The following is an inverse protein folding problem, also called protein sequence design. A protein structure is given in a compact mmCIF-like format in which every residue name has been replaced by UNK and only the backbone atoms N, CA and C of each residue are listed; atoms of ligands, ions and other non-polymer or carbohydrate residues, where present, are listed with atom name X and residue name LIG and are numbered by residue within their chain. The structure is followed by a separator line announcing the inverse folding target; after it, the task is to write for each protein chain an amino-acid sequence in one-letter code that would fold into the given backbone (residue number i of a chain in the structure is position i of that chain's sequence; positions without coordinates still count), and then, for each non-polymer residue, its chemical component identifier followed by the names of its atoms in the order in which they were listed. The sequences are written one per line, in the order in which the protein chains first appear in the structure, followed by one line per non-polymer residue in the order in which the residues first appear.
data_IF_982424416285
#
_entry.id   IF_982424416285
#
_cell.length_a   1.000
_cell.length_b   1.000
_cell.length_c   1.000
_cell.angle_alpha   90.00
_cell.angle_beta   90.00
_cell.angle_gamma   90.00
#
_symmetry.space_group_name_H-M   'P 1'
#
loop_
_entity.id
_entity.type
_entity.pdbx_description
1 polymer ?
#
# COMPACT_ATOMS: atom_id res chain seq x y z
N UNK A 1 2.87 1.31 44.71
CA UNK A 1 3.49 0.82 43.36
C UNK A 1 2.07 -0.24 42.83
N UNK A 2 1.54 0.07 41.73
CA UNK A 2 0.50 -0.76 41.39
C UNK A 2 1.19 -1.56 40.36
N UNK A 3 0.90 -2.95 40.99
CA UNK A 3 1.73 -4.22 40.62
C UNK A 3 0.61 -4.37 39.11
N UNK A 4 1.41 -4.46 38.01
CA UNK A 4 0.30 -4.66 37.39
C UNK A 4 0.69 -6.20 37.01
N UNK A 5 -0.55 -6.53 36.02
CA UNK A 5 -1.08 -7.95 36.17
C UNK A 5 0.11 -9.04 35.64
N UNK A 6 1.20 -8.51 35.53
CA UNK A 6 2.50 -9.88 35.10
C UNK A 6 3.72 -9.10 36.14
N UNK A 7 3.66 -8.47 37.19
CA UNK A 7 4.52 -8.07 38.07
C UNK A 7 5.72 -9.02 38.56
N UNK A 8 6.99 -8.79 37.94
CA UNK A 8 8.09 -9.78 37.83
C UNK A 8 7.71 -10.90 38.89
N UNK A 9 7.59 -10.57 40.41
CA UNK A 9 7.40 -11.24 41.73
C UNK A 9 6.46 -12.10 41.69
N UNK A 10 5.53 -12.49 40.51
CA UNK A 10 4.41 -13.13 40.65
C UNK A 10 4.99 -14.70 39.80
N UNK A 11 5.86 -14.48 38.77
CA UNK A 11 6.88 -15.62 38.41
C UNK A 11 8.20 -16.72 39.45
N UNK A 12 8.64 -16.00 40.40
CA UNK A 12 9.45 -16.37 40.62
C UNK A 12 9.52 -16.69 42.48
N UNK A 13 9.54 -17.62 43.36
CA UNK A 13 9.88 -17.59 44.72
C UNK A 13 11.57 -16.60 44.58
N UNK A 14 11.55 -16.96 46.40
CA UNK A 14 12.99 -16.40 46.52
C UNK A 14 14.03 -16.94 46.16
N UNK A 15 13.78 -18.35 45.53
CA UNK A 15 14.76 -19.09 44.81
C UNK A 15 15.09 -18.98 43.49
N UNK A 16 14.35 -18.40 42.38
CA UNK A 16 14.47 -18.15 41.35
C UNK A 16 13.53 -19.10 40.41
N UNK A 17 13.11 -20.35 40.95
CA UNK A 17 12.35 -20.87 40.71
C UNK A 17 10.38 -20.62 39.95
N UNK A 18 9.98 -21.00 38.77
CA UNK A 18 8.65 -20.69 38.78
C UNK A 18 7.72 -21.03 39.86
N UNK A 19 6.93 -19.92 40.07
CA UNK A 19 5.98 -19.73 41.60
C UNK A 19 4.71 -19.93 40.95
N UNK A 20 4.06 -20.99 40.22
CA UNK A 20 2.91 -21.69 39.92
C UNK A 20 1.32 -21.11 40.86
N UNK A 21 1.28 -21.32 42.15
CA UNK A 21 0.87 -21.02 43.12
C UNK A 21 0.66 -19.36 43.12
N UNK A 22 1.78 -18.41 42.75
CA UNK A 22 1.35 -16.91 42.15
C UNK A 22 0.54 -17.31 41.05
N UNK A 23 1.00 -17.55 39.89
CA UNK A 23 0.10 -17.71 38.69
C UNK A 23 -1.46 -17.51 38.70
N UNK A 24 -1.65 -18.46 39.75
CA UNK A 24 -2.82 -18.79 40.09
C UNK A 24 -4.16 -17.70 40.67
N UNK A 25 -3.09 -17.10 41.73
CA UNK A 25 -3.52 -16.38 42.82
C UNK A 25 -3.90 -14.82 41.98
N UNK A 26 -2.82 -14.33 40.94
CA UNK A 26 -3.60 -13.17 40.19
C UNK A 26 -4.34 -14.18 39.27
N UNK A 27 -4.80 -15.03 38.59
CA UNK A 27 -5.82 -15.00 37.93
C UNK A 27 -7.21 -15.32 38.59
N UNK A 28 -7.27 -15.84 39.76
CA UNK A 28 -8.41 -15.91 40.82
C UNK A 28 -9.40 -14.57 41.13
N UNK A 29 -8.77 -13.26 41.15
CA UNK A 29 -9.74 -12.35 41.52
C UNK A 29 -9.92 -11.75 40.52
N UNK A 30 -10.04 -12.16 39.15
CA UNK A 30 -10.81 -11.48 37.99
C UNK A 30 -11.82 -11.92 37.69
N UNK A 31 -12.52 -11.14 37.26
CA UNK A 31 -13.89 -11.51 37.09
C UNK A 31 -13.89 -11.92 35.39
N UNK A 32 -13.24 -10.88 34.64
CA UNK A 32 -13.58 -10.96 33.27
C UNK A 32 -13.17 -12.44 32.80
N UNK A 33 -13.73 -12.87 31.91
CA UNK A 33 -13.28 -14.17 30.53
C UNK A 33 -12.37 -14.21 29.96
N UNK A 34 -12.35 -13.15 29.60
CA UNK A 34 -10.94 -12.67 28.68
C UNK A 34 -9.37 -12.92 29.71
N UNK A 35 -9.38 -12.84 30.88
CA UNK A 35 -8.43 -12.96 31.89
C UNK A 35 -8.35 -14.49 32.22
N UNK A 36 -9.18 -15.48 32.10
CA UNK A 36 -8.97 -16.17 32.32
C UNK A 36 -8.62 -17.21 31.66
N UNK A 37 -8.80 -16.64 29.97
CA UNK A 37 -8.25 -17.26 28.65
C UNK A 37 -6.88 -17.33 28.39
N UNK A 38 -6.15 -16.28 29.03
CA UNK A 38 -4.76 -15.91 28.78
C UNK A 38 -3.75 -16.53 30.25
N UNK A 39 -4.68 -17.16 31.28
CA UNK A 39 -4.25 -17.75 32.45
C UNK A 39 -3.54 -19.40 31.68
N UNK A 40 -4.16 -20.13 31.40
CA UNK A 40 -3.52 -21.33 30.84
C UNK A 40 -2.67 -21.48 29.83
N UNK A 41 -2.28 -20.16 28.57
CA UNK A 41 -1.30 -20.14 28.13
C UNK A 41 0.04 -19.76 28.48
N UNK A 42 -0.38 -18.96 29.78
CA UNK A 42 1.40 -18.20 30.53
C UNK A 42 1.50 -19.49 31.58
N UNK A 43 0.37 -20.52 31.87
CA UNK A 43 1.19 -21.56 32.82
C UNK A 43 2.03 -22.79 31.70
N UNK A 44 1.65 -22.63 30.60
CA UNK A 44 2.33 -23.41 29.34
C UNK A 44 3.94 -23.06 29.21
N UNK A 45 3.29 -21.71 28.42
CA UNK A 45 5.01 -20.73 29.10
C UNK A 45 5.63 -21.24 29.75
N UNK A 46 5.17 -21.05 31.32
CA UNK A 46 6.32 -21.53 32.60
C UNK A 46 6.66 -22.55 32.84
N UNK A 47 5.64 -23.29 32.28
CA UNK A 47 6.33 -24.87 31.99
C UNK A 47 7.44 -25.17 31.00
N UNK A 48 7.32 -24.86 30.36
CA UNK A 48 8.21 -24.87 29.17
C UNK A 48 9.54 -23.70 29.75
N UNK A 49 9.75 -22.58 30.65
CA UNK A 49 10.53 -22.56 30.85
C UNK A 49 11.60 -23.19 31.98
N UNK A 50 10.73 -23.78 32.56
CA UNK A 50 10.97 -24.85 33.86
C UNK A 50 11.76 -26.25 33.37
N UNK A 51 11.50 -26.82 31.94
CA UNK A 51 12.27 -28.20 31.29
C UNK A 51 13.60 -27.49 30.57
N UNK A 52 13.79 -26.40 29.78
CA UNK A 52 14.85 -25.77 28.93
C UNK A 52 15.71 -25.04 29.18
N UNK A 53 15.19 -24.20 30.76
CA UNK A 53 15.76 -23.29 30.96
C UNK A 53 16.13 -21.94 30.01
N UNK A 54 15.49 -21.94 29.12
CA UNK A 54 15.46 -20.78 27.83
C UNK A 54 13.87 -20.39 28.28
N UNK A 55 14.19 -18.93 27.70
CA UNK A 55 12.64 -18.16 27.36
C UNK A 55 12.14 -18.66 26.09
N UNK A 56 11.66 -19.86 25.87
CA UNK A 56 10.72 -20.39 24.78
C UNK A 56 9.18 -20.24 24.61
N UNK A 57 8.17 -19.55 23.38
CA UNK A 57 7.14 -19.84 23.05
C UNK A 57 6.24 -20.92 22.96
N UNK A 58 7.41 -21.68 22.16
CA UNK A 58 7.26 -22.79 21.14
C UNK A 58 7.13 -24.14 22.23
N UNK A 59 5.90 -24.85 21.48
CA UNK A 59 5.73 -26.29 21.87
C UNK A 59 7.72 -27.35 21.84
N UNK A 60 7.94 -27.88 22.73
CA UNK A 60 8.72 -28.84 21.80
C UNK A 60 8.09 -29.53 20.77
N UNK A 61 9.16 -29.71 19.46
CA UNK A 61 8.84 -30.88 18.80
C UNK A 61 8.99 -32.24 18.85
N UNK A 62 9.61 -32.47 20.13
CA UNK A 62 10.36 -33.81 20.54
C UNK A 62 9.09 -34.25 21.60
N UNK A 63 8.58 -36.05 21.11
CA UNK A 63 7.50 -36.17 21.78
C UNK A 63 7.80 -36.63 23.40
N UNK A 64 9.26 -36.88 23.59
CA UNK A 64 9.95 -36.72 24.84
C UNK A 64 9.87 -36.00 25.67
N UNK A 65 10.20 -34.54 25.30
CA UNK A 65 9.90 -33.36 25.52
C UNK A 65 8.51 -32.47 25.79
N UNK A 66 7.63 -33.25 24.94
CA UNK A 66 6.40 -32.68 25.00
C UNK A 66 5.56 -33.61 26.37
N UNK A 67 5.64 -34.99 26.28
CA UNK A 67 5.23 -35.95 27.21
C UNK A 67 5.71 -35.62 28.63
N UNK A 68 7.48 -34.71 28.93
CA UNK A 68 7.28 -33.97 30.00
C UNK A 68 6.77 -32.79 30.37
N UNK A 69 6.64 -32.05 29.22
CA UNK A 69 5.38 -30.52 29.45
C UNK A 69 3.96 -31.14 30.01
N UNK A 70 3.81 -32.30 29.26
CA UNK A 70 2.33 -32.81 29.92
C UNK A 70 2.33 -33.64 31.11
N UNK A 71 2.91 -33.57 31.87
CA UNK A 71 3.46 -34.33 33.05
C UNK A 71 3.29 -33.22 33.78
N UNK A 72 4.05 -32.25 33.64
CA UNK A 72 4.50 -30.73 34.53
C UNK A 72 2.82 -30.52 34.33
N UNK A 73 1.67 -30.35 33.43
CA UNK A 73 0.50 -30.48 33.54
C UNK A 73 -0.44 -31.28 33.81
N UNK A 74 -0.03 -32.15 34.65
CA UNK A 74 -0.63 -32.92 35.15
C UNK A 74 -1.62 -34.21 34.20
N UNK A 75 -1.41 -33.70 32.61
CA UNK A 75 -2.07 -35.35 31.76
C UNK A 75 -0.57 -36.64 31.57
N UNK A 76 -1.61 -37.21 31.62
CA UNK A 76 -1.00 -38.94 31.94
C UNK A 76 -0.62 -39.29 30.51
N UNK A 77 -1.20 -38.76 29.28
CA UNK A 77 -0.36 -39.23 28.33
C UNK A 77 -0.36 -37.15 27.15
N UNK A 78 -0.31 -37.73 26.12
CA UNK A 78 -0.03 -36.88 25.05
C UNK A 78 -1.04 -36.26 24.29
N UNK A 79 -1.66 -37.35 23.85
CA UNK A 79 -3.27 -37.05 23.77
C UNK A 79 -3.85 -36.26 24.15
N UNK A 80 -4.51 -36.65 25.55
CA UNK A 80 -5.23 -36.17 26.72
C UNK A 80 -4.57 -34.39 26.68
N UNK A 81 -3.01 -34.55 27.01
CA UNK A 81 -2.82 -32.82 26.47
C UNK A 81 -2.90 -32.04 25.00
N UNK A 82 -2.34 -32.53 24.10
CA UNK A 82 -2.88 -32.02 22.67
C UNK A 82 -4.61 -31.58 22.46
N UNK A 83 -4.80 -32.64 23.20
CA UNK A 83 -6.32 -32.18 23.23
C UNK A 83 -6.66 -30.87 24.14
N UNK A 84 -6.23 -31.08 24.86
CA UNK A 84 -6.38 -29.51 26.36
C UNK A 84 -5.88 -27.88 25.95
N UNK A 85 -4.49 -28.49 25.19
CA UNK A 85 -3.89 -27.38 24.05
C UNK A 85 -4.65 -26.75 23.35
N UNK A 86 -4.85 -27.41 22.37
CA UNK A 86 -5.96 -27.31 21.09
C UNK A 86 -7.32 -26.69 21.93
N UNK A 87 -7.88 -27.08 22.48
CA UNK A 87 -9.45 -26.39 23.52
C UNK A 87 -8.95 -24.97 23.61
N UNK A 88 -7.95 -24.87 24.53
CA UNK A 88 -7.44 -23.18 25.23
C UNK A 88 -6.81 -22.72 23.97
N UNK A 89 -6.08 -23.42 22.78
CA UNK A 89 -5.84 -22.22 21.45
C UNK A 89 -7.52 -21.83 21.06
N UNK A 90 -8.31 -22.82 20.41
CA UNK A 90 -9.32 -22.77 20.47
C UNK A 90 -10.33 -21.86 21.15
N UNK A 91 -10.42 -21.58 22.64
CA UNK A 91 -10.89 -20.73 23.25
C UNK A 91 -10.39 -19.25 23.16
N UNK A 92 -8.93 -19.15 23.13
CA UNK A 92 -8.76 -17.82 23.14
C UNK A 92 -8.31 -17.34 21.93
N UNK A 93 -8.55 -18.12 20.76
CA UNK A 93 -8.75 -17.57 19.64
C UNK A 93 -10.31 -17.15 19.36
N UNK A 94 -11.01 -18.07 19.93
CA UNK A 94 -12.80 -17.42 20.00
C UNK A 94 -12.98 -16.54 20.73
N UNK A 95 -12.49 -15.89 21.79
CA UNK A 95 -11.94 -14.53 22.61
C UNK A 95 -11.67 -13.32 22.22
N UNK A 96 -10.46 -13.91 21.62
CA UNK A 96 -9.91 -13.19 20.49
C UNK A 96 -10.89 -12.31 19.19
N UNK A 97 -11.61 -13.19 19.06
CA UNK A 97 -12.55 -12.93 17.76
C UNK A 97 -13.45 -12.27 18.43
N UNK A 98 -13.98 -12.76 19.46
CA UNK A 98 -15.05 -11.68 20.15
C UNK A 98 -14.99 -10.24 20.37
N UNK A 99 -13.48 -10.42 20.84
CA UNK A 99 -13.12 -9.07 20.94
C UNK A 99 -13.14 -7.99 20.24
N UNK A 100 -13.32 -8.40 18.72
CA UNK A 100 -12.54 -7.80 17.20
C UNK A 100 -14.10 -8.26 17.34
N UNK A 101 -15.57 -8.50 17.30
CA UNK A 101 -16.84 -8.91 16.44
C UNK A 101 -17.39 -7.71 16.51
N UNK A 102 -17.64 -6.66 17.43
CA UNK A 102 -17.78 -5.25 17.45
C UNK A 102 -17.50 -4.56 15.90
N UNK A 103 -16.49 -5.05 15.42
CA UNK A 103 -15.57 -4.16 14.41
C UNK A 103 -16.10 -5.25 13.14
N UNK A 104 -16.98 -4.88 12.50
CA UNK A 104 -17.19 -5.54 11.64
C UNK A 104 -16.04 -6.05 10.36
N UNK A 105 -14.97 -5.11 10.50
CA UNK A 105 -13.84 -4.80 9.53
C UNK A 105 -12.58 -5.88 9.73
N UNK A 106 -12.85 -6.87 10.97
CA UNK A 106 -11.92 -7.71 10.61
C UNK A 106 -11.68 -9.59 9.76
N UNK A 107 -13.15 -9.51 9.35
CA UNK A 107 -13.50 -11.12 8.77
C UNK A 107 -13.98 -10.39 7.44
N UNK A 108 -13.25 -10.73 6.44
CA UNK A 108 -13.12 -10.80 5.00
C UNK A 108 -14.95 -11.91 4.96
N UNK A 109 -15.32 -11.67 3.81
CA UNK A 109 -16.48 -12.74 3.49
C UNK A 109 -16.53 -14.01 3.00
N UNK A 110 -14.79 -14.22 2.98
CA UNK A 110 -14.16 -15.39 2.22
C UNK A 110 -14.03 -16.22 3.83
N UNK A 111 -13.65 -15.61 4.64
CA UNK A 111 -13.47 -16.36 6.10
C UNK A 111 -12.49 -15.53 6.93
N UNK A 112 -11.87 -16.19 7.81
CA UNK A 112 -10.90 -15.87 8.33
C UNK A 112 -9.49 -15.66 8.17
N UNK A 113 -8.69 -14.06 8.61
CA UNK A 113 -7.95 -13.20 7.97
C UNK A 113 -6.80 -13.45 9.55
N UNK A 114 -5.89 -13.75 10.20
CA UNK A 114 -5.21 -13.92 11.07
C UNK A 114 -3.58 -13.73 10.99
N UNK A 115 -2.99 -12.31 11.08
CA UNK A 115 -1.76 -12.14 11.01
C UNK A 115 -0.72 -12.03 12.18
N UNK A 116 -1.38 -12.35 13.02
CA UNK A 116 -0.68 -11.84 14.58
C UNK A 116 0.28 -12.67 14.97
N UNK A 117 0.50 -14.09 13.99
CA UNK A 117 1.47 -15.33 14.78
C UNK A 117 2.56 -15.30 14.01
N UNK A 118 3.64 -15.97 14.94
CA UNK A 118 5.01 -16.44 14.29
C UNK A 118 4.58 -16.66 13.22
N UNK A 119 3.78 -17.79 12.73
CA UNK A 119 3.66 -19.06 11.98
C UNK A 119 2.41 -18.76 11.36
N UNK A 120 2.12 -18.71 9.83
CA UNK A 120 1.27 -18.83 9.22
C UNK A 120 -0.09 -19.55 9.62
N UNK A 121 -1.10 -18.84 9.73
CA UNK A 121 -2.58 -19.88 10.13
C UNK A 121 -2.98 -20.34 8.83
N UNK A 122 -3.08 -21.62 9.30
CA UNK A 122 -3.82 -22.14 7.80
C UNK A 122 -4.64 -22.11 7.30
N UNK A 123 -5.86 -21.66 7.74
CA UNK A 123 -7.19 -21.26 7.44
C UNK A 123 -7.15 -19.46 6.82
N UNK A 124 -6.17 -18.87 7.27
CA UNK A 124 -5.49 -17.49 6.76
C UNK A 124 -4.92 -17.92 5.06
N UNK A 125 -4.13 -18.90 5.23
CA UNK A 125 -3.39 -19.29 3.97
C UNK A 125 -4.72 -19.79 2.75
N UNK A 126 -5.87 -20.83 3.01
CA UNK A 126 -7.12 -21.18 2.49
C UNK A 126 -7.81 -20.17 2.01
N UNK A 127 -7.78 -18.69 3.13
CA UNK A 127 -8.90 -17.97 2.88
C UNK A 127 -7.89 -16.84 1.72
N UNK A 128 -7.00 -16.67 1.33
CA UNK A 128 -6.21 -16.02 0.55
C UNK A 128 -5.85 -16.71 -0.71
N UNK A 129 -6.25 -18.25 -0.79
CA UNK A 129 -6.12 -19.38 -1.82
C UNK A 129 -7.65 -18.84 -2.76
N UNK A 130 -8.80 -19.02 -2.07
CA UNK A 130 -9.71 -18.44 -2.11
C UNK A 130 -10.20 -16.89 -2.39
N UNK A 131 -9.41 -16.36 -2.35
CA UNK A 131 -9.48 -15.18 -2.97
C UNK A 131 -8.74 -14.88 -4.27
N UNK A 132 -8.20 -16.02 -4.43
CA UNK A 132 -7.28 -15.96 -5.96
C UNK A 132 -5.55 -15.58 -5.96
N UNK A 133 -4.89 -15.64 -4.83
CA UNK A 133 -4.02 -14.77 -4.21
C UNK A 133 -3.03 -16.40 -5.18
N UNK A 134 -2.10 -16.33 -5.98
CA UNK A 134 -1.18 -17.16 -6.33
C UNK A 134 -0.03 -17.57 -5.39
N UNK A 135 0.18 -16.86 -4.49
CA UNK A 135 1.38 -17.21 -3.41
C UNK A 135 1.07 -16.67 -1.91
N UNK A 136 -0.34 -17.64 -1.14
CA UNK A 136 -0.91 -16.88 -0.02
C UNK A 136 0.17 -16.39 1.35
N UNK A 137 1.18 -18.14 1.39
CA UNK A 137 2.55 -17.70 2.23
C UNK A 137 3.47 -16.34 2.32
N UNK A 138 3.67 -16.02 0.71
CA UNK A 138 4.32 -14.81 0.54
C UNK A 138 3.40 -13.08 0.95
N UNK A 139 1.83 -13.47 0.56
CA UNK A 139 0.65 -11.94 1.15
C UNK A 139 1.19 -11.97 2.83
N UNK A 140 0.96 -13.31 3.29
CA UNK A 140 0.43 -13.35 5.02
C UNK A 140 1.88 -13.30 5.78
N UNK A 141 3.03 -13.43 4.89
CA UNK A 141 4.48 -12.81 5.46
C UNK A 141 4.44 -11.11 5.29
N UNK A 142 3.98 -10.75 4.04
CA UNK A 142 4.34 -9.56 3.78
C UNK A 142 3.26 -8.81 4.82
N UNK A 143 2.36 -9.01 5.32
CA UNK A 143 1.20 -8.04 5.78
C UNK A 143 1.71 -8.59 7.29
N UNK A 144 2.04 -9.60 7.92
CA UNK A 144 2.90 -9.86 9.20
C UNK A 144 3.94 -8.97 9.48
N UNK A 145 4.48 -8.94 8.19
CA UNK A 145 6.14 -7.74 8.76
C UNK A 145 5.57 -6.67 8.57
N UNK A 146 4.56 -5.95 7.84
CA UNK A 146 3.93 -4.69 8.21
C UNK A 146 3.10 -4.79 9.67
N UNK A 147 2.47 -5.31 10.22
CA UNK A 147 2.16 -5.09 11.72
C UNK A 147 3.35 -5.45 12.55
N UNK A 148 4.47 -5.90 12.27
CA UNK A 148 5.37 -5.58 13.16
C UNK A 148 6.17 -4.35 12.96
N UNK A 149 5.70 -3.45 11.70
CA UNK A 149 6.17 -2.21 11.95
C UNK A 149 7.75 -2.33 11.23
N UNK A 150 8.03 -3.09 10.21
CA UNK A 150 9.04 -3.26 9.15
C UNK A 150 9.31 -2.40 8.55
N UNK A 151 8.07 -1.27 8.00
CA UNK A 151 7.62 -0.23 7.12
C UNK A 151 7.52 1.19 7.70
N UNK A 152 8.04 2.41 7.28
CA UNK A 152 7.96 3.25 7.82
C UNK A 152 6.40 4.19 8.33
N UNK A 153 5.34 3.36 7.33
CA UNK A 153 3.86 3.44 7.03
C UNK A 153 3.39 2.76 8.60
N UNK A 154 4.05 2.01 9.29
CA UNK A 154 3.53 0.96 10.44
C UNK A 154 4.55 1.13 11.36
N UNK A 155 5.46 1.94 11.43
CA UNK A 155 6.39 2.04 12.77
C UNK A 155 5.76 2.17 13.85
N UNK A 156 4.87 3.22 13.90
CA UNK A 156 4.17 3.82 15.30
C UNK A 156 3.15 2.99 15.72
N UNK A 157 2.57 2.51 16.70
CA UNK A 157 1.49 1.99 17.30
C UNK A 157 -0.17 2.25 16.67
N UNK A 158 -0.11 3.65 16.38
CA UNK A 158 -1.37 4.33 15.63
C UNK A 158 -1.32 3.87 14.61
N UNK A 159 -0.26 3.77 13.58
CA UNK A 159 0.24 3.46 12.09
C UNK A 159 0.02 1.96 12.51
N UNK A 160 -0.24 0.87 13.26
CA UNK A 160 -0.57 -0.61 13.48
C UNK A 160 -1.62 -0.73 13.34
N UNK A 161 -2.41 0.01 14.55
CA UNK A 161 -3.85 -0.28 14.36
C UNK A 161 -4.58 0.14 13.44
N UNK A 162 -4.15 1.47 12.70
CA UNK A 162 -5.23 1.51 11.29
C UNK A 162 -4.84 0.79 10.47
N UNK A 163 -3.62 -0.47 10.66
CA UNK A 163 -3.31 -1.06 9.58
C UNK A 163 -3.57 -2.40 9.85
N UNK A 164 -4.23 -2.81 10.83
CA UNK A 164 -4.94 -4.05 11.04
C UNK A 164 -6.60 -3.91 10.96
N UNK A 165 -7.00 -2.62 10.52
CA UNK A 165 -8.59 -2.50 10.13
C UNK A 165 -8.76 -2.06 8.09
N UNK A 166 -7.10 -1.85 7.87
CA UNK A 166 -7.04 -1.51 6.46
C UNK A 166 -6.54 -3.06 5.75
N UNK A 167 -5.73 -3.75 6.29
CA UNK A 167 -5.63 -4.99 5.47
C UNK A 167 -6.48 -6.13 4.98
N UNK A 168 -7.42 -6.31 5.98
CA UNK A 168 -8.64 -6.86 5.20
C UNK A 168 -9.18 -6.09 3.97
N UNK A 169 -9.56 -5.21 3.97
CA UNK A 169 -10.20 -4.29 2.86
C UNK A 169 -8.93 -4.00 1.77
N UNK A 170 -7.83 -4.13 1.30
CA UNK A 170 -6.84 -4.38 0.59
C UNK A 170 -7.04 -5.56 0.02
N UNK A 171 -7.25 -6.29 1.09
CA UNK A 171 -7.24 -7.63 0.33
C UNK A 171 -8.78 -8.35 -0.67
N UNK A 172 -9.81 -8.12 0.02
CA UNK A 172 -10.98 -7.53 -0.49
C UNK A 172 -11.08 -7.14 -1.77
N UNK A 173 -10.62 -5.16 -1.75
CA UNK A 173 -10.07 -4.73 -2.64
C UNK A 173 -9.40 -5.19 -3.96
N UNK A 174 -8.50 -6.36 -3.76
CA UNK A 174 -7.29 -6.55 -4.96
C UNK A 174 -8.54 -7.95 -4.95
N UNK A 175 -8.97 -8.57 -4.26
CA UNK A 175 -9.87 -9.69 -5.00
C UNK A 175 -10.81 -9.39 -6.09
N UNK A 176 -11.59 -8.36 -5.82
CA UNK A 176 -12.51 -7.62 -5.98
C UNK A 176 -12.15 -7.20 -7.82
N UNK A 177 -10.53 -7.24 -7.93
CA UNK A 177 -10.08 -6.46 -8.89
C UNK A 177 -9.99 -7.58 -10.13
N UNK A 178 -10.35 -8.56 -9.74
CA UNK A 178 -9.81 -10.09 -10.40
C UNK A 178 -8.32 -10.43 -10.90
N UNK A 179 -7.59 -9.04 -10.33
CA UNK A 179 -5.89 -9.46 -10.22
C UNK A 179 -5.25 -9.10 -9.03
N UNK A 180 -5.53 -10.11 -7.71
CA UNK A 180 -5.19 -9.55 -6.64
C UNK A 180 -3.63 -9.71 -6.42
N UNK A 181 -2.71 -10.40 -7.31
CA UNK A 181 -1.55 -10.68 -7.38
C UNK A 181 -1.36 -9.22 -7.59
N UNK A 182 -1.26 -8.93 -8.99
CA UNK A 182 -0.52 -7.72 -9.34
C UNK A 182 -0.79 -6.35 -8.65
N UNK A 183 -2.45 -6.54 -8.26
CA UNK A 183 -2.75 -5.04 -7.13
C UNK A 183 -2.25 -4.90 -5.88
N UNK A 184 -2.05 -6.26 -4.99
CA UNK A 184 -1.07 -6.46 -3.62
C UNK A 184 0.59 -5.97 -4.09
N UNK A 185 0.88 -6.70 -5.21
CA UNK A 185 2.32 -6.38 -5.55
C UNK A 185 2.81 -4.81 -5.64
N UNK A 186 2.16 -4.36 -6.48
CA UNK A 186 2.66 -2.92 -6.85
C UNK A 186 1.76 -1.76 -5.12
N UNK A 187 0.69 -2.19 -4.53
CA UNK A 187 0.25 -1.69 -3.53
C UNK A 187 1.53 -1.90 -2.42
N UNK A 188 2.08 -2.81 -2.08
CA UNK A 188 3.40 -2.92 -1.58
C UNK A 188 4.45 -2.34 -2.08
N UNK A 189 4.89 -2.12 -2.81
CA UNK A 189 5.71 -0.81 -3.81
C UNK A 189 5.71 0.47 -2.97
N UNK A 190 4.28 0.63 -3.31
CA UNK A 190 3.38 1.66 -3.32
C UNK A 190 3.86 2.31 -1.77
N UNK A 191 3.30 1.50 -0.79
CA UNK A 191 2.95 1.72 0.71
C UNK A 191 4.48 1.21 1.45
N UNK A 192 5.10 0.81 0.97
CA UNK A 192 6.11 0.88 1.34
C UNK A 192 7.84 2.16 1.46
N UNK A 193 7.18 2.74 0.62
CA UNK A 193 7.61 4.39 0.33
C UNK A 193 7.11 5.14 1.04
N UNK A 194 6.03 4.81 1.52
CA UNK A 194 5.34 6.30 2.62
C UNK A 194 5.68 6.41 4.32
N UNK A 195 6.43 7.63 4.45
CA UNK A 195 7.25 8.03 5.26
C UNK A 195 6.36 8.23 6.75
N UNK A 196 5.33 8.47 6.09
CA UNK A 196 4.11 8.75 7.57
C UNK A 196 3.05 8.10 7.13
N UNK A 197 2.54 6.88 7.42
CA UNK A 197 1.25 6.10 6.90
C UNK A 197 0.08 6.64 7.76
N UNK A 198 0.19 7.19 8.57
CA UNK A 198 -0.99 7.26 10.00
C UNK A 198 -2.14 8.00 8.99
N UNK A 199 -1.80 9.08 8.22
CA UNK A 199 -2.42 10.44 7.71
C UNK A 199 -3.26 9.44 6.93
N UNK A 200 -1.95 8.52 5.56
CA UNK A 200 -2.84 8.58 4.45
C UNK A 200 -3.72 7.12 4.58
N UNK A 201 -3.48 6.15 6.09
CA UNK A 201 -4.19 4.82 6.45
C UNK A 201 -5.85 5.13 6.75
N UNK A 202 -5.74 6.53 7.80
CA UNK A 202 -6.68 7.25 8.06
C UNK A 202 -7.86 7.92 6.98
N UNK A 203 -6.98 8.42 5.89
CA UNK A 203 -7.69 8.99 4.42
C UNK A 203 -8.51 7.50 3.73
N UNK A 204 -7.89 6.28 3.61
CA UNK A 204 -8.39 5.31 2.89
C UNK A 204 -9.55 4.67 4.01
N UNK A 205 -9.41 4.67 5.65
CA UNK A 205 -10.60 4.02 6.18
C UNK A 205 -11.62 4.89 6.01
N UNK A 206 -11.18 6.28 6.26
CA UNK A 206 -12.32 7.52 6.00
C UNK A 206 -12.72 7.64 4.31
N UNK A 207 -12.13 7.09 3.37
CA UNK A 207 -12.99 7.28 2.30
C UNK A 207 -12.46 5.53 1.51
N UNK A 208 -13.48 4.89 1.41
CA UNK A 208 -13.15 3.33 0.83
C UNK A 208 -13.62 3.57 -0.22
N UNK A 209 -13.99 4.98 -1.53
CA UNK A 209 -14.00 4.43 -2.61
C UNK A 209 -12.86 4.93 -3.25
N UNK A 210 -12.32 6.02 -2.57
CA UNK A 210 -11.07 6.38 -2.55
C UNK A 210 -9.82 5.16 -2.89
N UNK A 211 -10.21 4.37 -1.63
CA UNK A 211 -9.19 3.64 -1.46
C UNK A 211 -9.38 1.95 -3.05
N UNK A 212 -10.70 2.24 -3.05
CA UNK A 212 -10.46 0.73 -3.81
C UNK A 212 -10.47 1.35 -5.45
N UNK A 213 -10.54 2.36 -5.79
CA UNK A 213 -10.02 3.21 -7.12
C UNK A 213 -8.50 3.03 -6.90
N UNK A 214 -7.48 3.56 -5.96
CA UNK A 214 -6.16 3.47 -5.83
C UNK A 214 -5.85 1.61 -6.04
N UNK A 215 -6.62 0.57 -5.17
CA UNK A 215 -6.01 -0.61 -5.33
C UNK A 215 -6.62 -1.06 -6.78
N UNK A 216 -7.70 -0.29 -7.38
CA UNK A 216 -7.94 -0.84 -9.13
C UNK A 216 -6.95 -0.05 -10.02
N UNK A 217 -6.59 1.52 -9.65
CA UNK A 217 -5.00 1.76 -10.35
C UNK A 217 -4.09 0.66 -10.14
N UNK A 218 -3.67 0.35 -9.33
CA UNK A 218 -2.47 -0.88 -8.75
C UNK A 218 -2.87 -1.82 -9.33
N UNK A 219 -4.00 -2.85 -9.70
CA UNK A 219 -4.68 -3.57 -10.40
C UNK A 219 -3.90 -3.51 -11.73
N UNK A 220 -4.88 -2.68 -12.51
CA UNK A 220 -4.83 -1.93 -14.11
C UNK A 220 -4.40 -1.25 -14.99
N UNK A 221 -3.49 -0.44 -14.06
CA UNK A 221 -2.81 0.87 -14.81
C UNK A 221 -1.08 0.60 -14.06
N UNK A 222 -0.45 0.08 -14.39
CA UNK A 222 1.08 0.01 -14.11
C UNK A 222 1.67 1.14 -13.76
N UNK A 223 1.25 2.24 -15.36
CA UNK A 223 2.11 3.49 -15.37
C UNK A 223 1.62 4.76 -13.90
N UNK A 224 0.53 4.75 -13.76
CA UNK A 224 -0.24 5.39 -12.81
C UNK A 224 0.02 4.89 -11.61
N UNK A 225 0.21 3.93 -11.11
CA UNK A 225 0.46 2.55 -9.56
C UNK A 225 2.22 3.55 -9.74
N UNK A 226 2.68 3.45 -10.71
CA UNK A 226 4.21 4.08 -10.23
C UNK A 226 4.76 5.24 -9.87
N UNK A 227 3.24 5.93 -10.85
CA UNK A 227 3.26 7.79 -10.19
C UNK A 227 3.30 7.94 -8.81
N UNK A 228 2.17 7.23 -8.52
CA UNK A 228 1.92 7.18 -6.84
C UNK A 228 2.81 6.41 -6.40
N UNK A 229 3.12 5.50 -6.31
CA UNK A 229 4.25 5.04 -5.56
C UNK A 229 5.69 5.70 -5.39
N UNK A 230 6.38 6.56 -6.45
CA UNK A 230 7.22 7.81 -6.74
C UNK A 230 6.46 9.61 -6.02
N UNK A 231 5.40 9.47 -6.06
CA UNK A 231 5.01 10.99 -5.66
C UNK A 231 3.77 10.59 -5.05
N UNK A 232 3.04 10.13 -3.25
CA UNK A 232 2.67 10.01 -2.49
C UNK A 232 1.14 10.92 -2.75
N UNK A 233 1.79 12.53 -2.67
CA UNK A 233 1.39 13.59 -2.41
C UNK A 233 0.44 13.81 -4.19
N UNK A 234 0.15 12.76 -5.19
CA UNK A 234 -0.64 12.75 -5.95
C UNK A 234 -1.97 12.33 -5.48
N UNK A 235 -1.82 11.94 -4.29
CA UNK A 235 -3.49 11.35 -4.03
C UNK A 235 -4.25 13.00 -3.48
N UNK A 236 -3.29 13.50 -2.60
CA UNK A 236 -3.86 14.40 -2.27
C UNK A 236 -4.64 15.88 -2.98
N UNK A 237 -4.54 15.52 -4.27
CA UNK A 237 -5.05 15.96 -5.53
C UNK A 237 -6.42 15.17 -5.65
N UNK A 238 -6.50 13.61 -5.70
CA UNK A 238 -7.22 12.97 -6.00
C UNK A 238 -8.59 13.25 -4.91
N UNK A 239 -8.49 14.55 -3.73
CA UNK A 239 -9.74 14.49 -3.07
C UNK A 239 -9.99 15.79 -3.26
N UNK A 240 -9.86 16.47 -4.01
CA UNK A 240 -10.22 17.44 -4.34
C UNK A 240 -11.52 17.17 -5.49
N UNK A 241 -13.24 17.06 -5.37
CA UNK A 241 -13.93 17.29 -6.11
C UNK A 241 -13.83 17.84 -7.63
N UNK A 242 -12.92 18.77 -8.06
CA UNK A 242 -12.74 18.88 -9.58
C UNK A 242 -11.62 18.12 -10.14
N UNK A 243 -11.01 17.53 -9.20
CA UNK A 243 -9.78 16.59 -9.93
C UNK A 243 -10.70 15.46 -11.02
N UNK A 244 -12.18 15.16 -10.67
CA UNK A 244 -12.82 14.49 -10.87
C UNK A 244 -13.83 14.73 -12.63
N UNK A 245 -13.59 16.18 -12.62
CA UNK A 245 -14.59 17.01 -13.44
C UNK A 245 -13.90 16.83 -14.99
N UNK A 246 -14.41 17.55 -15.54
CA UNK A 246 -14.18 16.91 -17.11
C UNK A 246 -12.83 18.27 -17.18
N UNK A 247 -11.80 17.66 -18.15
CA UNK A 247 -11.11 18.82 -18.02
C UNK A 247 -11.60 20.29 -19.15
N UNK A 248 -11.65 21.23 -18.39
CA UNK A 248 -12.26 22.53 -19.39
C UNK A 248 -11.62 22.67 -20.88
N UNK A 249 -12.12 23.39 -21.34
CA UNK A 249 -11.30 23.61 -22.63
C UNK A 249 -9.79 24.91 -22.07
N UNK A 250 -8.66 24.66 -22.42
CA UNK A 250 -7.58 24.89 -21.95
C UNK A 250 -6.83 25.45 -20.49
N UNK A 251 -7.29 24.57 -19.65
CA UNK A 251 -7.15 24.28 -18.43
C UNK A 251 -5.35 23.55 -18.34
N UNK A 252 -5.10 23.18 -19.08
CA UNK A 252 -3.51 22.35 -19.32
C UNK A 252 -2.93 23.39 -19.71
N UNK A 253 -3.22 24.38 -20.89
CA UNK A 253 -2.77 25.44 -20.84
C UNK A 253 -2.46 26.49 -19.46
N UNK A 254 -3.42 27.05 -19.05
CA UNK A 254 -3.48 28.08 -17.65
C UNK A 254 -2.59 27.15 -16.53
N UNK A 255 -2.66 25.48 -16.58
CA UNK A 255 -1.69 25.06 -15.46
C UNK A 255 -0.33 24.86 -16.10
N UNK A 256 -0.18 25.04 -16.87
CA UNK A 256 1.35 24.93 -18.16
C UNK A 256 1.91 27.13 -18.10
N UNK A 257 0.75 27.55 -18.03
CA UNK A 257 1.59 28.99 -17.87
C UNK A 257 2.06 29.01 -16.75
N UNK A 258 1.33 28.80 -15.36
CA UNK A 258 1.13 29.02 -13.79
C UNK A 258 2.67 28.26 -13.67
N UNK A 259 2.60 27.31 -14.06
CA UNK A 259 4.52 26.40 -13.62
C UNK A 259 5.60 26.93 -14.49
N UNK A 260 5.31 27.96 -15.68
CA UNK A 260 6.23 28.22 -16.09
C UNK A 260 6.74 29.64 -15.80
N UNK A 261 6.07 30.41 -14.96
CA UNK A 261 6.24 31.45 -13.79
C UNK A 261 7.27 31.39 -13.62
N UNK A 262 8.58 32.46 -13.98
CA UNK A 262 10.12 32.52 -13.14
C UNK A 262 10.98 31.47 -13.89
N UNK A 263 10.61 30.26 -14.69
CA UNK A 263 11.08 29.37 -15.71
C UNK A 263 12.24 30.21 -16.40
N UNK A 264 13.60 30.29 -16.24
CA UNK A 264 14.03 30.96 -17.45
C UNK A 264 15.38 30.84 -18.13
N UNK A 265 15.30 29.23 -18.07
CA UNK A 265 16.22 28.53 -19.16
C UNK A 265 16.09 27.31 -19.53
N UNK A 266 16.31 26.58 -20.46
CA UNK A 266 15.90 25.31 -21.29
C UNK A 266 15.76 24.22 -20.52
N UNK A 267 16.54 24.05 -19.64
CA UNK A 267 16.06 22.93 -18.77
C UNK A 267 15.40 22.94 -17.97
N UNK A 268 15.07 24.06 -17.12
CA UNK A 268 13.84 23.79 -16.26
C UNK A 268 12.85 24.14 -17.20
N UNK A 269 13.05 24.59 -18.25
CA UNK A 269 11.72 24.78 -19.30
C UNK A 269 11.16 23.14 -19.28
N UNK A 270 12.24 22.57 -19.88
CA UNK A 270 11.73 21.18 -20.07
C UNK A 270 11.47 20.63 -19.14
N UNK A 271 12.15 20.27 -17.53
CA UNK A 271 11.93 19.52 -16.30
C UNK A 271 10.28 19.85 -16.05
N UNK A 272 9.81 21.80 -15.98
CA UNK A 272 8.49 22.18 -15.80
C UNK A 272 7.77 21.49 -16.78
N UNK A 273 7.75 21.36 -18.08
CA UNK A 273 6.67 20.77 -18.77
C UNK A 273 6.71 19.36 -19.00
N UNK A 274 8.28 18.31 -18.21
CA UNK A 274 7.20 16.57 -17.65
C UNK A 274 7.22 17.08 -16.64
N UNK A 275 7.14 17.57 -15.67
CA UNK A 275 6.45 17.72 -14.15
C UNK A 275 4.85 17.95 -14.52
N UNK A 276 4.58 19.10 -15.13
CA UNK A 276 3.20 19.08 -15.58
C UNK A 276 2.66 18.09 -16.38
N UNK A 277 2.95 17.74 -17.70
CA UNK A 277 2.58 16.65 -18.36
C UNK A 277 2.43 15.41 -17.58
N UNK A 278 3.29 14.73 -17.01
CA UNK A 278 3.00 14.21 -15.96
C UNK A 278 1.63 13.96 -14.85
N UNK A 279 1.70 15.09 -14.55
CA UNK A 279 0.35 15.94 -13.33
C UNK A 279 -0.71 15.40 -14.23
N UNK A 280 -0.95 15.82 -15.27
CA UNK A 280 -2.16 16.17 -16.23
C UNK A 280 -2.64 14.49 -17.04
N UNK A 281 -1.53 13.88 -16.90
CA UNK A 281 -1.70 12.86 -17.71
C UNK A 281 -2.09 11.45 -16.30
N UNK A 282 -1.41 12.02 -15.34
CA UNK A 282 -2.01 11.05 -14.14
C UNK A 282 -3.77 11.48 -14.22
N UNK A 283 -3.95 12.77 -13.81
CA UNK A 283 -5.23 12.83 -13.97
C UNK A 283 -6.35 12.39 -15.06
N UNK A 284 -5.97 12.42 -15.92
CA UNK A 284 -6.81 11.86 -17.05
C UNK A 284 -6.75 10.63 -16.52
N UNK A 285 -5.76 9.47 -16.81
CA UNK A 285 -5.77 8.29 -16.64
C UNK A 285 -6.92 8.05 -15.26
N UNK A 286 -6.49 8.91 -13.98
CA UNK A 286 -7.29 8.17 -12.68
C UNK A 286 -8.84 8.50 -13.36
N UNK A 287 -9.11 9.79 -13.85
CA UNK A 287 -10.40 9.96 -14.81
C UNK A 287 -10.96 8.76 -15.03
N UNK A 288 -10.58 8.39 -16.47
CA UNK A 288 -10.67 6.94 -17.02
C UNK A 288 -10.98 5.95 -15.94
N UNK A 289 -10.41 5.91 -15.15
CA UNK A 289 -10.38 4.34 -14.49
C UNK A 289 -11.10 4.85 -13.31
N UNK A 290 -11.91 5.75 -12.81
CA UNK A 290 -12.95 5.78 -12.16
C UNK A 290 -14.31 5.93 -13.19
N UNK A 291 -14.17 5.95 -13.94
CA UNK A 291 -15.10 5.82 -15.22
C UNK A 291 -16.13 7.74 -15.03
N UNK A 292 -15.04 8.87 -14.57
CA UNK A 292 -15.50 9.63 -14.63
C UNK A 292 -15.31 10.25 -16.17
N UNK A 293 -14.10 9.94 -17.25
CA UNK A 293 -14.04 10.36 -18.56
C UNK A 293 -14.21 9.03 -19.46
N UNK A 294 -14.70 9.13 -20.60
CA UNK A 294 -14.69 8.27 -21.62
C UNK A 294 -13.07 8.10 -22.42
N UNK A 295 -13.04 7.29 -23.01
CA UNK A 295 -12.12 6.50 -24.11
C UNK A 295 -11.61 8.09 -24.87
N UNK A 296 -12.71 8.57 -25.24
CA UNK A 296 -12.83 9.09 -26.27
C UNK A 296 -12.12 10.58 -25.70
N UNK A 297 -13.17 10.95 -24.17
CA UNK A 297 -12.94 12.47 -23.97
C UNK A 297 -11.41 12.60 -23.52
N UNK A 298 -10.75 10.86 -22.95
CA UNK A 298 -9.20 10.85 -22.66
C UNK A 298 -8.71 11.06 -23.57
N UNK A 299 -9.12 10.53 -25.24
CA UNK A 299 -7.83 10.85 -26.07
C UNK A 299 -7.65 12.10 -26.38
N UNK A 300 -8.72 12.78 -26.70
CA UNK A 300 -8.98 14.46 -26.83
C UNK A 300 -7.76 14.84 -25.66
N UNK A 301 -8.06 14.95 -24.56
CA UNK A 301 -7.19 15.14 -23.49
C UNK A 301 -6.03 15.42 -23.38
N UNK A 302 -5.26 13.86 -24.14
CA UNK A 302 -3.99 13.74 -24.15
C UNK A 302 -3.68 14.41 -25.00
N UNK A 303 -3.92 14.38 -26.52
CA UNK A 303 -3.82 15.24 -27.69
C UNK A 303 -3.73 17.16 -27.29
N UNK A 304 -4.77 17.13 -26.43
CA UNK A 304 -4.65 18.73 -25.29
C UNK A 304 -3.44 19.18 -25.15
N UNK A 305 -3.43 17.95 -24.49
CA UNK A 305 -1.96 18.17 -23.21
C UNK A 305 -0.70 18.08 -23.97
N UNK A 306 -0.83 17.14 -25.04
CA UNK A 306 0.68 17.39 -26.13
C UNK A 306 0.74 18.36 -26.81
N UNK A 307 -0.29 19.04 -27.03
CA UNK A 307 -0.17 20.25 -28.25
C UNK A 307 0.40 21.74 -27.04
N UNK A 308 0.13 22.00 -26.41
CA UNK A 308 0.50 22.75 -24.72
C UNK A 308 1.77 22.41 -24.73
N UNK A 309 2.38 20.81 -24.44
CA UNK A 309 3.54 20.55 -24.41
C UNK A 309 4.44 21.28 -25.70
N UNK A 310 3.96 20.86 -26.88
CA UNK A 310 4.61 21.19 -28.18
C UNK A 310 4.58 22.60 -27.83
N UNK A 311 3.77 23.46 -28.11
CA UNK A 311 3.50 24.92 -27.81
C UNK A 311 4.33 25.52 -26.65
N UNK A 312 4.29 25.06 -25.30
CA UNK A 312 5.18 25.83 -24.46
C UNK A 312 7.01 25.75 -24.86
N UNK A 313 7.41 24.33 -25.70
CA UNK A 313 8.86 24.17 -26.01
C UNK A 313 9.06 24.49 -26.95
N UNK A 314 8.61 24.94 -28.31
CA UNK A 314 8.95 24.92 -29.31
C UNK A 314 9.59 26.68 -29.54
N UNK A 315 8.92 27.32 -29.01
CA UNK A 315 9.48 28.34 -28.77
C UNK A 315 10.83 28.87 -28.08
N UNK A 316 10.95 28.27 -27.30
CA UNK A 316 12.14 27.66 -25.88
C UNK A 316 13.12 27.20 -26.82
N UNK A 317 12.94 25.91 -27.50
CA UNK A 317 13.89 25.51 -28.29
C UNK A 317 14.20 26.29 -29.38
N UNK A 318 13.37 27.16 -30.29
CA UNK A 318 13.92 27.67 -30.91
C UNK A 318 14.77 29.35 -30.87
N UNK A 319 14.46 29.47 -29.07
CA UNK A 319 15.59 30.57 -28.68
C UNK A 319 16.84 30.09 -28.56
N UNK A 320 16.85 28.68 -27.76
CA UNK A 320 18.06 27.91 -27.97
C UNK A 320 19.12 27.89 -28.90
N UNK A 321 18.37 27.27 -30.12
CA UNK A 321 18.92 27.45 -31.42
C UNK A 321 19.44 28.98 -31.51
N UNK A 322 18.92 29.95 -31.80
CA UNK A 322 18.95 31.51 -32.34
C UNK A 322 20.22 31.67 -31.30
N UNK A 323 20.37 31.78 -29.94
CA UNK A 323 21.20 31.86 -29.08
C UNK A 323 23.03 31.12 -29.46
N UNK A 324 22.64 29.85 -29.91
CA UNK A 324 24.01 29.16 -30.21
C UNK A 324 24.13 29.39 -32.02
N UNK A 325 22.81 29.43 -32.86
CA UNK A 325 23.52 29.30 -34.41
C UNK A 325 23.51 30.60 -34.76
N UNK A 326 22.51 31.53 -34.28
CA UNK A 326 22.47 33.06 -34.62
C UNK A 326 20.60 32.67 -34.94
N UNK A 327 20.03 34.25 -35.13
CA UNK A 327 18.70 34.46 -35.68
C UNK A 327 18.60 33.62 -36.80
N UNK A 328 16.79 33.29 -36.84
CA UNK A 328 16.61 32.66 -37.77
C UNK A 328 15.44 33.26 -38.47
N UNK A 329 16.07 33.55 -40.25
CA UNK A 329 15.56 34.75 -40.59
C UNK A 329 14.11 33.86 -41.38
N UNK A 330 13.11 33.64 -40.91
CA UNK A 330 12.11 32.67 -40.99
C UNK A 330 10.50 32.05 -39.99
N UNK A 331 9.92 31.00 -40.64
CA UNK A 331 8.94 30.80 -39.67
C UNK A 331 8.93 29.12 -39.93
N UNK A 332 8.60 28.78 -38.61
CA UNK A 332 8.59 27.78 -37.87
C UNK A 332 7.56 27.39 -37.52
N UNK A 333 7.41 25.59 -38.21
CA UNK A 333 6.03 25.13 -37.78
C UNK A 333 5.95 23.62 -37.29
N UNK A 334 5.62 23.34 -36.56
CA UNK A 334 5.35 22.12 -35.90
C UNK A 334 4.30 21.16 -36.56
N UNK A 335 3.82 20.38 -37.18
CA UNK A 335 2.81 19.44 -37.24
C UNK A 335 2.55 18.26 -36.53
N UNK A 336 1.41 18.00 -36.03
CA UNK A 336 0.86 16.72 -35.20
C UNK A 336 0.28 15.33 -36.37
N UNK A 337 0.94 14.63 -36.15
CA UNK A 337 0.67 13.59 -37.41
C UNK A 337 -0.10 12.29 -36.25
N UNK A 338 -0.43 11.48 -37.05
CA UNK A 338 -1.16 10.34 -36.19
C UNK A 338 -1.91 10.40 -35.16
N UNK A 339 -1.55 9.81 -34.05
CA UNK A 339 -2.67 9.73 -32.97
C UNK A 339 -2.95 10.77 -32.69
N UNK A 340 -1.76 11.76 -32.17
CA UNK A 340 -1.87 13.70 -32.14
C UNK A 340 -2.69 14.36 -32.58
N UNK A 341 -2.38 14.02 -34.17
CA UNK A 341 -3.30 15.31 -34.97
C UNK A 341 -4.64 14.42 -35.37
N UNK A 342 -4.77 13.14 -35.30
CA UNK A 342 -6.23 12.60 -34.72
C UNK A 342 -7.21 12.88 -33.90
N UNK A 343 -6.24 13.72 -32.84
CA UNK A 343 -6.74 13.80 -31.28
C UNK A 343 -7.34 12.56 -30.91
N UNK A 344 -6.70 11.11 -30.68
CA UNK A 344 -6.89 9.79 -30.39
C UNK A 344 -5.81 8.88 -29.53
N UNK A 345 -5.05 9.93 -28.73
CA UNK A 345 -3.73 9.55 -27.78
C UNK A 345 -4.51 8.73 -26.67
N UNK A 346 -3.51 7.88 -26.46
CA UNK A 346 -3.29 7.29 -24.73
C UNK A 346 -2.04 7.80 -23.80
N UNK A 347 -1.96 7.25 -22.88
CA UNK A 347 -1.22 7.48 -22.11
C UNK A 347 0.21 6.90 -22.33
N UNK A 348 -0.17 5.75 -23.41
CA UNK A 348 1.09 5.49 -23.73
C UNK A 348 1.67 5.87 -25.57
N UNK A 349 0.65 6.49 -26.05
CA UNK A 349 0.94 7.11 -27.39
C UNK A 349 2.54 7.85 -27.78
N UNK A 350 3.05 7.34 -28.99
CA UNK A 350 4.16 8.57 -29.17
C UNK A 350 3.65 9.94 -30.08
N UNK A 351 4.37 10.67 -30.00
CA UNK A 351 4.76 11.65 -30.73
C UNK A 351 5.28 11.48 -32.03
N UNK A 352 4.23 10.97 -33.27
CA UNK A 352 4.41 12.17 -34.47
C UNK A 352 4.63 13.17 -34.83
N UNK A 353 5.44 13.71 -34.95
CA UNK A 353 5.51 15.30 -35.20
C UNK A 353 6.95 15.72 -36.42
N UNK A 354 6.15 16.65 -37.22
CA UNK A 354 7.12 16.98 -38.06
C UNK A 354 7.52 18.32 -38.01
N UNK A 355 8.65 18.49 -38.39
CA UNK A 355 8.87 20.09 -38.43
C UNK A 355 9.14 20.78 -39.78
N UNK A 356 8.30 22.05 -39.99
CA UNK A 356 8.66 22.75 -40.88
C UNK A 356 9.15 23.91 -41.08
N UNK A 357 10.04 24.03 -41.88
CA UNK A 357 10.34 25.61 -41.88
C UNK A 357 10.40 26.21 -43.20
N UNK A 358 9.99 27.76 -43.44
CA UNK A 358 10.75 28.61 -44.31
C UNK A 358 11.48 29.84 -44.35
N UNK A 359 12.23 29.61 -45.19
CA UNK A 359 12.84 31.13 -45.20
C UNK A 359 13.60 31.50 -46.10
N UNK A 360 13.39 32.67 -46.57
CA UNK A 360 13.74 33.45 -47.78
C UNK A 360 14.92 33.19 -48.13
N UNK A 361 16.07 33.43 -46.83
CA UNK A 361 17.39 33.49 -47.07
C UNK A 361 18.12 31.98 -47.33
N UNK A 362 18.77 31.90 -48.43
CA UNK A 362 19.54 30.59 -48.66
C UNK A 362 20.63 30.22 -47.70
N UNK A 363 21.29 31.14 -46.82
CA UNK A 363 21.76 30.52 -46.20
C UNK A 363 21.77 30.08 -44.99
N UNK A 364 20.29 30.19 -44.37
CA UNK A 364 19.30 30.07 -43.02
C UNK A 364 19.12 28.19 -43.26
N UNK A 365 19.06 27.70 -44.81
CA UNK A 365 18.80 26.34 -44.61
C UNK A 365 19.89 25.78 -45.01
N UNK A 366 21.15 26.06 -44.70
CA UNK A 366 21.97 24.84 -44.72
C UNK A 366 22.58 24.42 -43.05
N UNK A 367 22.15 25.32 -42.46
CA UNK A 367 22.53 25.04 -41.07
C UNK A 367 21.25 25.00 -40.20
N UNK A 368 20.08 24.19 -40.84
CA UNK A 368 19.13 23.68 -40.19
C UNK A 368 18.62 22.13 -41.19
N UNK A 369 19.57 21.81 -41.46
CA UNK A 369 19.63 20.71 -42.28
C UNK A 369 20.94 19.36 -42.01
#
# INVERSE_FOLDING_TARGET
MTEGPLGGAAFNNEFGRPNLAGYFRVYEQDVAGVRRGYHKPIMIAGGLGAISADQTHKLPESDADRKRVAALWGHDNLRSFDAAVGKILKGVNAIYGELFKGEEELSSRFGSLIFTGVEDDPETLKTLGRMGFSNPPRIAQTIRSWHHGHISATRTERGRELFTRLAPRLLDAAQATGAPDAAFTRFEDFFSRIGSGVQLQSLFLAQPRLFELVVQVMAFAPKLARTLARRPAALDAMLDPGFFESLSDGEDARAMAEAMQGVGDFEGAMDTVRRVHREQSFRVGVQVMSGSASAEAAGRAFASLADVCIGTLAPVALAEVERLAGTLDGEVAVVALGKCGSREMNAGSDLDLMTLYRSDAVSSLKELS
#
